data_IF_053804841557
#
_entry.id   IF_053804841557
#
_cell.length_a   1.000
_cell.length_b   1.000
_cell.length_c   1.000
_cell.angle_alpha   90.00
_cell.angle_beta   90.00
_cell.angle_gamma   90.00
#
_symmetry.space_group_name_H-M   'P 1'
#
loop_
_entity.id
_entity.type
_entity.pdbx_description
1 polymer ?
#
# COMPACT_ATOMS: atom_id res chain seq x y z
N UNK A 1 -11.62 -8.70 -1.77
CA UNK A 1 -12.10 -7.56 -2.70
C UNK A 1 -11.61 -6.28 -2.68
N UNK A 2 -10.30 -5.98 -3.39
CA UNK A 2 -9.64 -4.74 -3.49
C UNK A 2 -10.44 -3.36 -4.29
N UNK A 3 -10.31 -2.31 -3.17
CA UNK A 3 -10.74 -1.17 -3.70
C UNK A 3 -10.10 -0.29 -3.60
N UNK A 4 -10.65 1.17 -4.66
CA UNK A 4 -9.74 1.72 -5.13
C UNK A 4 -9.16 2.64 -3.58
N UNK A 5 -7.89 3.00 -3.13
CA UNK A 5 -8.02 3.88 -2.38
C UNK A 5 -7.38 5.19 -2.89
N UNK A 6 -6.19 5.43 -3.47
CA UNK A 6 -5.94 7.05 -4.50
C UNK A 6 -5.18 6.51 -5.68
N UNK A 7 -5.19 7.22 -6.16
CA UNK A 7 -3.75 7.49 -7.65
C UNK A 7 -2.99 8.78 -7.64
N UNK A 8 -1.64 8.09 -7.73
CA UNK A 8 -0.97 9.41 -7.48
C UNK A 8 -0.50 9.85 -8.35
N UNK A 9 0.26 11.21 -8.57
CA UNK A 9 0.10 12.26 -9.81
C UNK A 9 1.21 11.26 -10.86
N UNK A 10 1.89 10.42 -10.46
CA UNK A 10 3.30 9.29 -11.21
C UNK A 10 2.43 8.37 -11.82
N UNK A 11 1.42 8.12 -11.74
CA UNK A 11 1.02 6.71 -12.15
C UNK A 11 0.72 6.09 -10.76
N UNK A 12 1.03 6.16 -9.46
CA UNK A 12 1.25 4.92 -8.83
C UNK A 12 0.03 4.85 -8.36
N UNK A 13 -0.56 3.51 -8.56
CA UNK A 13 -2.11 2.94 -7.97
C UNK A 13 -2.10 2.62 -6.53
N UNK A 14 -3.30 2.83 -5.33
CA UNK A 14 -2.86 2.56 -4.35
C UNK A 14 -4.36 1.86 -4.48
N UNK A 15 -4.35 0.66 -3.91
CA UNK A 15 -5.68 -0.20 -3.87
C UNK A 15 -5.65 -0.76 -2.44
N UNK A 16 -7.29 -1.09 -1.62
CA UNK A 16 -7.52 -1.92 -0.30
C UNK A 16 -7.99 -2.30 -0.33
N UNK A 17 -7.93 -3.46 0.85
CA UNK A 17 -8.80 -4.75 1.06
C UNK A 17 -9.65 -4.44 1.59
N UNK A 18 -10.78 -5.69 1.67
CA UNK A 18 -11.62 -5.42 2.49
C UNK A 18 -11.19 -5.62 4.41
N UNK A 19 -11.60 -5.51 5.36
CA UNK A 19 -11.13 -5.21 6.21
C UNK A 19 -10.81 -6.76 6.71
N UNK A 20 -9.94 -7.19 7.21
CA UNK A 20 -9.51 -9.05 7.72
C UNK A 20 -9.13 -9.10 8.84
N UNK A 21 -9.30 -10.57 9.33
CA UNK A 21 -9.11 -10.71 10.84
C UNK A 21 -7.80 -11.26 10.38
N UNK A 22 -6.97 -11.22 11.42
CA UNK A 22 -5.99 -12.30 12.03
C UNK A 22 -6.36 -13.57 12.93
N UNK A 23 -5.25 -14.37 12.53
CA UNK A 23 -5.62 -15.82 13.55
C UNK A 23 -5.74 -15.09 14.95
N UNK A 24 -5.36 -14.34 15.83
CA UNK A 24 -5.77 -13.58 16.83
C UNK A 24 -6.96 -13.14 17.12
N UNK A 25 -7.69 -12.39 16.07
CA UNK A 25 -8.70 -11.70 16.03
C UNK A 25 -8.24 -10.19 15.88
N UNK A 26 -7.23 -9.63 15.08
CA UNK A 26 -7.00 -8.74 15.14
C UNK A 26 -7.24 -8.20 13.62
N UNK A 27 -8.08 -7.14 13.28
CA UNK A 27 -8.34 -6.74 12.07
C UNK A 27 -7.42 -5.92 11.83
N UNK A 28 -7.17 -6.17 10.10
CA UNK A 28 -6.41 -5.80 9.64
C UNK A 28 -6.93 -5.19 8.42
N UNK A 29 -6.24 -4.32 7.62
CA UNK A 29 -6.28 -3.77 5.87
C UNK A 29 -5.11 -3.95 5.11
N UNK A 30 -5.04 -4.67 4.66
CA UNK A 30 -3.88 -4.73 3.42
C UNK A 30 -3.97 -3.63 2.04
N UNK A 31 -2.50 -2.88 1.69
CA UNK A 31 -2.77 -1.91 0.94
C UNK A 31 -1.43 -2.55 0.00
N UNK A 32 -2.13 -2.21 -1.32
CA UNK A 32 -1.63 -2.88 -2.78
C UNK A 32 -0.76 -1.79 -3.35
N UNK A 33 0.13 -1.13 -3.42
CA UNK A 33 0.99 -0.17 -4.36
C UNK A 33 1.24 -0.92 -5.67
N UNK A 34 1.08 0.06 -7.01
CA UNK A 34 1.61 -0.13 -8.03
C UNK A 34 2.06 0.72 -8.91
N UNK A 35 2.87 0.61 -9.48
CA UNK A 35 3.81 1.70 -10.31
C UNK A 35 3.92 1.10 -12.03
N UNK A 36 3.38 1.65 -13.00
CA UNK A 36 4.12 1.43 -14.10
C UNK A 36 5.03 1.94 -14.72
N UNK A 37 6.47 1.40 -14.72
CA UNK A 37 7.40 2.01 -15.02
C UNK A 37 7.38 1.27 -16.72
N UNK A 38 8.86 1.54 -17.49
CA UNK A 38 8.94 1.40 -18.71
C UNK A 38 9.19 0.23 -18.91
N UNK A 39 9.55 -1.36 -18.58
CA UNK A 39 9.75 -2.23 -19.04
C UNK A 39 9.08 -2.94 -17.51
N UNK A 40 7.93 -2.76 -16.82
CA UNK A 40 7.15 -3.57 -15.91
C UNK A 40 6.73 -2.77 -14.94
N UNK A 41 6.42 -3.36 -13.95
CA UNK A 41 5.52 -2.33 -12.85
C UNK A 41 6.56 -2.88 -11.37
N UNK A 42 6.77 -1.37 -10.69
CA UNK A 42 7.17 -1.34 -9.35
C UNK A 42 5.44 -1.76 -8.16
N UNK A 43 5.97 -2.78 -7.54
CA UNK A 43 4.63 -3.17 -6.13
C UNK A 43 5.27 -3.03 -5.08
N UNK A 44 4.04 -2.79 -4.17
CA UNK A 44 4.64 -3.26 -2.92
C UNK A 44 2.99 -3.30 -2.01
N UNK A 45 3.34 -4.07 -0.80
CA UNK A 45 2.31 -4.34 -0.04
C UNK A 45 2.23 -3.80 1.58
N UNK A 46 1.75 -3.28 1.79
CA UNK A 46 1.57 -2.56 3.39
C UNK A 46 0.06 -2.71 4.10
N UNK A 47 0.61 -3.36 5.41
CA UNK A 47 -0.29 -3.87 6.48
C UNK A 47 -1.15 -2.93 7.13
N UNK A 48 -2.36 -1.98 7.77
CA UNK A 48 -2.60 -1.40 8.80
C UNK A 48 -3.18 -2.40 9.66
N UNK A 49 -3.16 -1.96 11.12
CA UNK A 49 -2.73 -0.15 11.41
C UNK A 49 -1.36 -0.37 11.89
N UNK A 50 -0.76 -1.18 11.52
CA UNK A 50 0.99 -1.15 11.72
C UNK A 50 1.83 -0.79 10.88
N UNK A 51 1.62 -0.04 9.69
CA UNK A 51 2.45 0.05 8.72
C UNK A 51 3.36 -0.56 8.03
N UNK A 52 2.75 -2.36 8.43
CA UNK A 52 4.25 -2.89 8.32
C UNK A 52 4.27 -3.13 6.42
N UNK A 53 5.12 -2.98 5.70
CA UNK A 53 5.71 -3.11 4.85
C UNK A 53 5.97 -4.22 4.49
N UNK A 54 5.72 -5.03 3.11
CA UNK A 54 5.83 -6.44 2.49
C UNK A 54 5.92 -6.69 1.06
N UNK A 55 7.02 -7.62 0.72
CA UNK A 55 7.09 -7.80 -0.83
C UNK A 55 7.09 -6.63 -1.63
N UNK A 56 7.86 -5.78 -1.23
CA UNK A 56 8.39 -4.67 -1.72
C UNK A 56 9.32 -5.16 -3.16
N UNK A 57 9.03 -4.56 -4.46
CA UNK A 57 9.48 -5.12 -5.54
C UNK A 57 9.45 -3.74 -6.42
N UNK A 58 10.79 -3.33 -6.33
CA UNK A 58 10.96 -1.92 -7.81
C UNK A 58 11.54 -0.87 -6.88
N UNK A 59 10.38 -0.49 -5.47
CA UNK A 59 10.79 0.74 -4.95
C UNK A 59 11.59 0.55 -3.79
N UNK A 60 12.23 1.73 -4.00
CA UNK A 60 13.09 2.32 -3.31
C UNK A 60 13.00 2.42 -1.61
N UNK A 61 13.95 2.74 -0.65
CA UNK A 61 13.60 3.26 0.75
C UNK A 61 13.12 4.14 1.01
N UNK A 62 14.00 5.37 0.16
CA UNK A 62 12.90 6.61 0.18
C UNK A 62 11.46 6.92 -0.64
N UNK A 63 11.25 6.19 -1.50
CA UNK A 63 9.83 5.98 -2.24
C UNK A 63 8.86 5.49 -1.53
N UNK A 64 9.18 4.45 -0.67
CA UNK A 64 8.38 3.82 0.07
C UNK A 64 7.97 4.72 1.31
N UNK A 65 9.11 5.61 2.23
CA UNK A 65 9.25 6.35 3.06
C UNK A 65 7.80 7.39 2.36
N UNK A 66 8.44 7.91 0.80
CA UNK A 66 7.12 9.07 0.79
C UNK A 66 5.75 8.35 0.72
N UNK A 67 5.68 7.16 0.11
CA UNK A 67 4.48 6.60 0.19
C UNK A 67 3.86 6.22 1.31
N UNK A 68 4.41 6.07 2.34
CA UNK A 68 3.96 5.68 4.06
C UNK A 68 3.57 7.35 4.34
N UNK A 69 4.67 8.05 4.02
CA UNK A 69 3.98 9.20 4.90
C UNK A 69 2.36 9.49 4.37
N UNK A 70 2.77 9.44 2.85
CA UNK A 70 1.18 9.55 2.04
C UNK A 70 -0.31 8.86 2.77
N UNK A 71 0.30 7.95 2.43
CA UNK A 71 -1.29 6.97 3.40
C UNK A 71 -1.56 7.68 4.41
N UNK A 72 -0.17 7.82 5.68
CA UNK A 72 -0.63 8.13 7.11
C UNK A 72 -1.30 9.60 7.19
N UNK A 73 -1.39 10.60 6.05
CA UNK A 73 -1.87 12.12 5.91
C UNK A 73 -3.40 11.57 5.12
N UNK A 74 -3.62 10.69 4.76
CA UNK A 74 -4.90 10.14 4.32
C UNK A 74 -5.51 9.09 4.90
N UNK A 75 -5.00 8.36 5.45
CA UNK A 75 -6.08 7.41 6.44
C UNK A 75 -6.88 7.43 7.60
N UNK A 76 -7.80 7.49 7.41
CA UNK A 76 -8.53 7.31 8.67
C UNK A 76 -9.14 6.27 9.44
N UNK A 77 -7.91 5.36 9.45
CA UNK A 77 -7.72 4.43 9.77
C UNK A 77 -7.39 3.72 11.67
#
# INVERSE_FOLDING_TARGET
MMHKFMELNDGTQIVHSDVMCDESGREFVELYFEKPVMLGFKSAYCYLPDYKWDKVDGFDDEEIKQLDDIIRKHSDW
#
